data_IF_522623259663
#
_entry.id   IF_522623259663
#
_cell.length_a   1.000
_cell.length_b   1.000
_cell.length_c   1.000
_cell.angle_alpha   90.00
_cell.angle_beta   90.00
_cell.angle_gamma   90.00
#
_symmetry.space_group_name_H-M   'P 1'
#
loop_
_entity.id
_entity.type
_entity.pdbx_description
1 polymer ?
#
# COMPACT_ATOMS: atom_id res chain seq x y z
N UNK A 1 6.99 -66.41 -7.27
CA UNK A 1 8.27 -65.69 -7.85
C UNK A 1 8.32 -64.41 -8.17
N UNK A 2 8.35 -63.64 -6.97
CA UNK A 2 9.11 -63.28 -6.63
C UNK A 2 9.53 -61.88 -7.82
N UNK A 3 9.64 -60.73 -7.91
CA UNK A 3 10.65 -60.01 -6.79
C UNK A 3 9.95 -58.35 -6.41
N UNK A 4 10.99 -57.83 -5.58
CA UNK A 4 11.27 -56.68 -4.74
C UNK A 4 11.49 -55.38 -5.48
N UNK A 5 11.14 -54.12 -6.00
CA UNK A 5 11.66 -53.17 -6.12
C UNK A 5 11.33 -51.77 -5.15
N UNK A 6 12.04 -52.11 -4.29
CA UNK A 6 12.51 -51.10 -3.05
C UNK A 6 12.40 -49.20 -3.96
N UNK A 7 11.13 -48.76 -3.43
CA UNK A 7 11.39 -47.36 -3.66
C UNK A 7 11.90 -46.59 -2.62
N UNK A 8 12.85 -46.27 -2.50
CA UNK A 8 13.48 -45.28 -2.10
C UNK A 8 12.94 -43.70 -1.51
N UNK A 9 12.60 -43.83 0.03
CA UNK A 9 12.46 -42.31 0.37
C UNK A 9 13.17 -41.43 0.30
N UNK A 10 13.40 -40.70 -0.47
CA UNK A 10 14.51 -39.37 -0.26
C UNK A 10 13.17 -38.15 0.84
N UNK A 11 14.26 -38.20 1.74
CA UNK A 11 14.28 -37.03 2.95
C UNK A 11 13.86 -35.95 2.20
N UNK A 12 12.85 -35.08 2.09
CA UNK A 12 13.42 -33.52 2.71
C UNK A 12 13.22 -33.37 3.75
N UNK A 13 14.98 -32.92 3.96
CA UNK A 13 15.28 -31.72 4.99
C UNK A 13 14.32 -30.59 5.30
N UNK A 14 13.10 -30.75 6.60
CA UNK A 14 12.82 -29.60 6.33
C UNK A 14 13.97 -28.67 6.74
N UNK A 15 14.28 -27.46 6.49
CA UNK A 15 15.04 -26.50 7.40
C UNK A 15 13.92 -25.84 8.02
N UNK A 16 13.82 -25.65 9.18
CA UNK A 16 13.51 -25.35 10.07
C UNK A 16 14.10 -23.82 10.60
N UNK A 17 13.40 -22.99 9.68
CA UNK A 17 13.65 -21.14 9.89
C UNK A 17 13.11 -21.43 11.05
N UNK A 18 13.94 -21.49 12.45
CA UNK A 18 13.17 -20.59 13.93
C UNK A 18 12.95 -19.03 13.63
N UNK A 19 11.71 -18.54 14.05
CA UNK A 19 11.95 -17.55 14.18
C UNK A 19 13.35 -16.84 15.09
N UNK A 20 13.91 -15.99 14.32
CA UNK A 20 14.73 -14.69 14.88
C UNK A 20 13.75 -13.65 15.69
N UNK A 21 13.63 -14.19 17.19
CA UNK A 21 13.24 -13.44 18.12
C UNK A 21 14.72 -12.59 17.96
N UNK A 22 13.98 -11.28 18.16
CA UNK A 22 14.57 -9.94 18.08
C UNK A 22 14.86 -9.87 19.45
N UNK A 23 16.32 -10.05 19.93
CA UNK A 23 17.36 -10.29 20.99
C UNK A 23 17.39 -8.66 21.05
N UNK A 24 15.95 -7.74 21.91
CA UNK A 24 16.25 -6.68 22.34
C UNK A 24 17.39 -6.74 23.40
N UNK A 25 18.55 -6.05 22.90
CA UNK A 25 19.47 -6.09 23.22
C UNK A 25 19.21 -4.53 23.42
N UNK A 26 18.32 -4.22 25.01
CA UNK A 26 18.58 -3.40 25.85
C UNK A 26 19.88 -3.16 26.50
N UNK A 27 20.85 -2.46 25.47
CA UNK A 27 22.47 -2.34 27.17
C UNK A 27 21.36 -1.40 27.62
N UNK A 28 21.66 -1.56 28.69
CA UNK A 28 21.15 -0.99 29.98
C UNK A 28 22.75 0.29 30.01
N UNK A 29 22.35 1.46 29.50
CA UNK A 29 23.79 2.51 29.85
C UNK A 29 23.76 2.32 31.31
N UNK A 30 24.58 1.71 32.32
CA UNK A 30 24.53 2.34 33.58
C UNK A 30 25.53 3.42 33.39
N UNK A 31 24.98 4.59 33.44
CA UNK A 31 25.09 5.44 33.81
C UNK A 31 26.45 5.84 35.31
N UNK A 32 27.39 5.27 35.16
CA UNK A 32 28.35 5.06 36.24
C UNK A 32 28.60 6.56 36.50
N UNK A 33 28.82 7.20 37.60
CA UNK A 33 28.88 8.60 38.38
C UNK A 33 30.55 8.64 37.91
N UNK A 34 30.24 9.41 36.63
CA UNK A 34 31.92 10.19 36.21
C UNK A 34 31.98 10.15 34.64
N UNK A 35 31.35 9.99 34.04
CA UNK A 35 31.24 10.35 32.22
C UNK A 35 31.39 11.67 32.08
N UNK A 36 31.95 12.18 31.23
CA UNK A 36 32.90 13.39 30.82
C UNK A 36 31.19 14.24 29.88
N UNK A 37 31.20 15.39 29.88
CA UNK A 37 30.19 16.28 29.02
C UNK A 37 30.34 15.64 27.56
N UNK A 38 31.61 15.05 26.99
CA UNK A 38 31.74 14.65 25.46
C UNK A 38 31.22 13.52 25.63
N UNK A 39 31.56 12.91 26.39
CA UNK A 39 31.33 10.84 26.50
C UNK A 39 29.82 11.19 26.39
N UNK A 40 29.43 11.86 27.23
CA UNK A 40 27.52 12.12 26.61
C UNK A 40 27.37 12.35 25.71
N UNK A 41 27.93 13.17 25.09
CA UNK A 41 27.54 13.36 23.64
C UNK A 41 27.56 12.71 22.59
N UNK A 42 28.98 12.28 22.32
CA UNK A 42 28.95 11.02 21.66
C UNK A 42 28.24 9.95 21.78
N UNK A 43 28.00 9.14 22.73
CA UNK A 43 26.58 8.41 23.23
C UNK A 43 25.43 8.92 22.56
N UNK A 44 25.27 10.16 23.25
CA UNK A 44 24.02 10.72 22.59
C UNK A 44 24.26 10.54 20.59
N UNK A 45 25.10 11.13 20.11
CA UNK A 45 25.22 10.96 18.40
C UNK A 45 24.82 9.26 18.19
N UNK A 46 25.61 8.69 18.89
CA UNK A 46 25.39 7.36 18.32
C UNK A 46 24.40 6.43 18.55
N UNK A 47 23.53 7.26 19.72
CA UNK A 47 22.13 6.43 19.68
C UNK A 47 21.27 7.48 19.18
N UNK A 48 20.85 8.48 18.01
CA UNK A 48 20.40 8.84 17.33
C UNK A 48 20.49 8.23 16.46
N UNK A 49 21.81 8.18 15.64
CA UNK A 49 22.32 7.35 14.66
C UNK A 49 21.99 5.76 14.08
N UNK A 50 22.04 4.83 15.40
CA UNK A 50 20.85 3.99 16.09
C UNK A 50 19.59 3.62 15.62
N UNK A 51 18.63 4.78 16.12
CA UNK A 51 17.16 5.29 16.00
C UNK A 51 17.15 5.45 14.46
N UNK A 52 17.92 6.20 13.98
CA UNK A 52 17.41 6.58 12.23
C UNK A 52 17.53 5.40 11.30
N UNK A 53 19.15 4.56 11.77
CA UNK A 53 19.24 3.29 11.13
C UNK A 53 17.95 2.40 11.36
N UNK A 54 17.74 1.90 12.59
CA UNK A 54 16.24 0.94 12.72
C UNK A 54 15.35 1.48 12.07
N UNK A 55 14.60 3.03 12.25
CA UNK A 55 13.65 3.62 11.33
C UNK A 55 13.71 3.58 10.29
N UNK A 56 14.87 3.69 9.00
CA UNK A 56 14.89 3.23 8.06
C UNK A 56 14.69 1.82 7.80
N UNK A 57 15.38 0.88 8.24
CA UNK A 57 15.24 -0.83 8.61
C UNK A 57 13.60 -1.10 8.25
N UNK A 58 12.83 -0.41 9.65
CA UNK A 58 11.60 -0.72 9.52
C UNK A 58 10.81 0.13 8.32
N UNK A 59 11.00 1.17 7.70
CA UNK A 59 10.36 1.68 6.64
C UNK A 59 10.62 0.75 5.47
N UNK A 60 11.88 0.40 4.81
CA UNK A 60 12.31 -0.58 4.14
C UNK A 60 11.26 -2.01 4.24
N UNK A 61 11.22 -2.23 4.98
CA UNK A 61 10.24 -3.79 5.29
C UNK A 61 9.03 -3.47 5.68
N UNK A 62 8.69 -2.28 5.94
CA UNK A 62 7.15 -2.37 5.45
C UNK A 62 7.05 -2.29 4.19
N UNK A 63 7.60 -1.33 3.08
CA UNK A 63 7.28 -0.92 1.31
C UNK A 63 7.64 -2.38 0.91
N UNK A 64 8.35 -3.33 1.57
CA UNK A 64 8.70 -4.86 0.79
C UNK A 64 7.37 -5.48 1.00
N UNK A 65 6.80 -5.43 2.01
CA UNK A 65 5.45 -6.02 2.55
C UNK A 65 4.18 -5.72 1.34
N UNK A 66 4.50 -4.18 1.48
CA UNK A 66 3.33 -3.18 0.29
C UNK A 66 3.87 -3.98 -1.16
N UNK A 67 4.68 -4.18 -1.78
CA UNK A 67 5.20 -4.45 -2.79
C UNK A 67 4.61 -5.88 -3.03
N UNK A 68 4.54 -6.50 -1.69
CA UNK A 68 4.18 -8.33 -2.11
C UNK A 68 2.72 -8.41 -1.78
N UNK A 69 1.94 -7.39 -1.31
CA UNK A 69 0.71 -7.35 -1.02
C UNK A 69 0.14 -6.91 -2.92
N UNK A 70 0.87 -6.06 -3.45
CA UNK A 70 0.50 -5.50 -4.67
C UNK A 70 0.81 -6.57 -5.53
N UNK A 71 1.81 -7.79 -5.53
CA UNK A 71 2.47 -8.34 -6.77
C UNK A 71 1.04 -9.61 -6.54
N UNK A 72 0.51 -9.83 -5.30
CA UNK A 72 -0.48 -10.53 -5.20
C UNK A 72 -2.39 -10.29 -5.71
N UNK A 73 -2.15 -9.06 -5.59
CA UNK A 73 -3.29 -8.07 -6.32
C UNK A 73 -3.63 -8.61 -7.58
N UNK A 74 -2.31 -8.32 -8.06
CA UNK A 74 -1.94 -8.30 -9.73
C UNK A 74 -1.81 -9.09 -10.56
N UNK A 75 -1.54 -10.05 -9.23
CA UNK A 75 -1.55 -11.61 -9.95
C UNK A 75 -3.31 -11.86 -9.92
N UNK A 76 -4.21 -11.81 -9.00
CA UNK A 76 -5.22 -12.11 -8.61
C UNK A 76 -6.03 -11.67 -9.90
N UNK A 77 -5.63 -10.35 -10.86
CA UNK A 77 -6.19 -9.38 -11.33
C UNK A 77 -6.17 -10.08 -12.60
N UNK A 78 -4.77 -10.81 -13.08
CA UNK A 78 -4.39 -11.42 -14.35
C UNK A 78 -5.16 -12.68 -14.36
N UNK A 79 -5.76 -13.13 -13.60
CA UNK A 79 -6.12 -14.49 -13.00
C UNK A 79 -7.96 -14.41 -13.60
N UNK A 80 -8.23 -13.03 -13.18
CA UNK A 80 -9.48 -12.85 -13.30
C UNK A 80 -9.77 -12.66 -14.62
N UNK A 81 -9.20 -11.39 -15.36
CA UNK A 81 -9.32 -11.09 -16.90
C UNK A 81 -8.93 -12.08 -17.88
N UNK A 82 -8.11 -12.94 -17.40
CA UNK A 82 -7.94 -13.94 -18.74
C UNK A 82 -8.80 -15.06 -18.12
N UNK A 83 -9.47 -15.20 -17.37
CA UNK A 83 -10.61 -16.27 -17.05
C UNK A 83 -11.90 -15.45 -17.42
N UNK A 84 -12.23 -14.55 -17.76
CA UNK A 84 -13.61 -13.58 -17.91
C UNK A 84 -13.36 -13.58 -19.91
N UNK A 85 -11.97 -13.43 -20.28
CA UNK A 85 -11.78 -13.17 -21.36
C UNK A 85 -11.77 -14.30 -22.53
N UNK A 86 -11.66 -15.52 -21.85
CA UNK A 86 -11.53 -16.80 -22.19
C UNK A 86 -13.23 -16.95 -22.32
N UNK A 87 -14.43 -16.74 -21.65
CA UNK A 87 -15.45 -15.98 -21.65
C UNK A 87 -16.58 -15.38 -22.06
N UNK A 88 -15.96 -14.29 -22.70
CA UNK A 88 -16.70 -13.10 -23.27
C UNK A 88 -15.99 -12.80 -25.00
N UNK A 89 -16.89 -12.74 -25.47
CA UNK A 89 -16.90 -12.45 -27.22
C UNK A 89 -15.64 -11.21 -27.47
N UNK A 90 -15.02 -10.92 -28.54
CA UNK A 90 -13.97 -10.25 -28.12
C UNK A 90 -15.04 -8.81 -28.46
N UNK A 91 -15.89 -8.62 -29.11
CA UNK A 91 -16.58 -7.53 -29.56
C UNK A 91 -17.05 -6.94 -27.51
N UNK A 92 -17.39 -7.65 -26.65
CA UNK A 92 -18.00 -7.54 -24.94
C UNK A 92 -16.81 -7.23 -24.05
N UNK A 93 -15.36 -7.18 -24.60
CA UNK A 93 -14.45 -6.99 -23.33
C UNK A 93 -14.12 -5.18 -23.38
N UNK A 94 -14.36 -4.70 -22.31
CA UNK A 94 -14.01 -3.66 -22.27
C UNK A 94 -15.54 -2.69 -22.72
N UNK A 95 -16.28 -3.32 -22.37
CA UNK A 95 -17.87 -3.19 -22.04
C UNK A 95 -17.90 -2.82 -20.41
N UNK A 96 -19.21 -1.64 -20.16
CA UNK A 96 -19.29 -1.66 -18.76
C UNK A 96 -19.46 -3.17 -18.10
N UNK A 97 -20.34 -3.39 -19.21
CA UNK A 97 -20.69 -5.11 -18.55
C UNK A 97 -19.50 -6.01 -17.71
N UNK A 98 -18.33 -5.94 -18.96
CA UNK A 98 -17.26 -6.71 -18.67
C UNK A 98 -16.71 -6.04 -17.08
N UNK A 99 -16.56 -4.76 -17.45
CA UNK A 99 -16.17 -4.03 -16.29
C UNK A 99 -16.54 -4.72 -15.23
N UNK A 100 -18.13 -4.72 -14.68
CA UNK A 100 -18.53 -5.09 -13.72
C UNK A 100 -18.56 -6.68 -13.15
N UNK A 101 -18.84 -7.41 -14.23
CA UNK A 101 -18.23 -8.69 -14.30
C UNK A 101 -16.80 -9.20 -13.74
N UNK A 102 -15.55 -8.45 -14.13
CA UNK A 102 -14.23 -8.24 -13.11
C UNK A 102 -13.88 -8.09 -12.05
N UNK A 103 -15.39 -7.11 -11.98
CA UNK A 103 -14.83 -6.03 -10.61
C UNK A 103 -15.89 -7.39 -9.61
N UNK A 104 -16.74 -8.22 -9.52
CA UNK A 104 -17.40 -9.00 -9.02
C UNK A 104 -16.75 -9.94 -8.85
N UNK A 105 -16.17 -10.55 -10.12
CA UNK A 105 -14.99 -11.68 -9.73
C UNK A 105 -13.78 -11.83 -9.08
N UNK A 106 -13.07 -10.42 -8.69
CA UNK A 106 -12.21 -9.98 -8.23
C UNK A 106 -13.17 -9.55 -6.77
N UNK A 107 -13.81 -8.89 -6.11
CA UNK A 107 -14.43 -8.85 -5.02
C UNK A 107 -15.24 -10.38 -4.46
N UNK A 108 -15.38 -11.42 -5.06
CA UNK A 108 -15.64 -12.84 -4.68
C UNK A 108 -14.61 -13.89 -4.19
N UNK A 109 -13.37 -13.04 -4.75
CA UNK A 109 -11.95 -13.63 -4.53
C UNK A 109 -11.45 -13.19 -3.03
N UNK A 110 -11.76 -11.84 -3.03
CA UNK A 110 -11.79 -10.73 -1.54
C UNK A 110 -12.57 -10.72 -0.72
N UNK A 111 -13.20 -11.50 -0.47
CA UNK A 111 -14.92 -11.09 0.14
C UNK A 111 -14.36 -11.28 1.24
N UNK A 112 -13.06 -11.57 1.98
CA UNK A 112 -12.64 -11.40 3.66
C UNK A 112 -11.55 -9.96 3.50
N UNK A 113 -11.44 -9.37 1.91
CA UNK A 113 -10.57 -8.14 2.47
C UNK A 113 -11.13 -6.93 3.37
N UNK A 114 -10.24 -6.64 4.16
CA UNK A 114 -10.56 -5.19 5.26
C UNK A 114 -9.76 -4.16 4.99
N UNK A 115 -9.76 -2.59 5.53
CA UNK A 115 -9.35 -1.43 4.63
C UNK A 115 -7.55 -2.34 5.67
N UNK A 116 -6.71 -1.68 4.83
CA UNK A 116 -5.40 -2.07 5.48
C UNK A 116 -4.98 -3.73 5.41
N UNK A 117 -5.25 -4.14 4.39
CA UNK A 117 -4.64 -5.34 3.57
C UNK A 117 -3.43 -5.22 3.14
N UNK A 118 -3.25 -4.22 2.11
CA UNK A 118 -2.60 -3.40 1.65
C UNK A 118 -1.82 -2.24 2.20
N UNK A 119 -3.01 -1.29 3.10
CA UNK A 119 -2.08 -0.08 3.56
C UNK A 119 -1.70 -0.90 5.39
N UNK A 120 -0.84 -1.87 5.01
CA UNK A 120 -0.55 -1.97 6.36
C UNK A 120 -0.34 -1.09 7.64
N UNK A 121 -1.00 -0.83 8.84
CA UNK A 121 -0.66 -0.05 9.91
C UNK A 121 0.99 0.00 9.65
N UNK A 122 2.29 -0.42 9.45
CA UNK A 122 3.38 -0.21 9.42
C UNK A 122 3.95 1.13 8.62
N UNK A 123 3.32 0.74 6.93
CA UNK A 123 3.36 1.56 6.10
C UNK A 123 2.91 3.18 6.36
N UNK A 124 1.72 2.76 7.02
CA UNK A 124 0.65 4.01 6.75
C UNK A 124 1.58 5.56 6.74
N UNK A 125 1.80 5.47 8.20
CA UNK A 125 2.82 6.72 8.33
C UNK A 125 3.74 7.16 7.69
N UNK A 126 4.74 6.09 6.93
CA UNK A 126 5.44 6.52 5.66
C UNK A 126 4.70 7.50 4.31
N UNK A 127 3.85 6.69 4.31
CA UNK A 127 3.14 7.46 2.97
C UNK A 127 1.93 8.95 3.35
N UNK A 128 1.72 8.76 4.88
CA UNK A 128 1.68 10.10 5.08
C UNK A 128 2.18 11.02 5.57
N UNK A 129 3.53 10.86 5.52
CA UNK A 129 4.62 11.77 5.45
C UNK A 129 4.92 11.98 4.73
N UNK A 130 5.32 11.33 3.49
CA UNK A 130 5.47 11.74 1.84
C UNK A 130 4.64 12.48 1.57
N UNK A 131 3.44 12.17 1.40
CA UNK A 131 1.97 13.16 1.18
C UNK A 131 2.34 14.60 1.59
N UNK A 132 2.49 14.33 3.14
CA UNK A 132 2.44 15.69 3.60
C UNK A 132 3.87 16.85 3.35
N UNK A 133 5.07 16.00 3.26
CA UNK A 133 6.31 16.82 2.61
C UNK A 133 5.82 17.37 1.01
N UNK A 134 5.06 16.87 0.34
CA UNK A 134 4.99 17.82 -0.78
C UNK A 134 3.56 18.42 -0.36
N UNK A 135 2.68 18.55 0.28
CA UNK A 135 1.57 19.18 0.35
C UNK A 135 2.50 20.71 0.90
N UNK A 136 3.03 20.57 1.93
CA UNK A 136 3.55 21.38 2.98
C UNK A 136 5.22 21.93 2.10
N UNK A 137 5.67 21.44 0.81
CA UNK A 137 6.29 22.04 0.36
C UNK A 137 5.98 23.13 -0.54
N UNK A 138 7.38 23.69 -0.86
CA UNK A 138 7.47 25.30 -1.64
C UNK A 138 6.15 25.06 -3.23
N UNK A 139 5.76 23.82 -3.73
CA UNK A 139 4.63 23.77 -4.83
C UNK A 139 3.69 23.29 -3.72
N UNK A 140 3.37 22.97 -2.93
CA UNK A 140 2.45 21.99 -1.54
C UNK A 140 1.23 23.20 -1.87
N UNK A 141 1.19 24.56 -2.07
CA UNK A 141 -0.48 25.11 -2.35
C UNK A 141 -1.01 24.60 -3.59
N UNK A 142 -0.09 24.65 -4.64
CA UNK A 142 -0.56 24.07 -5.49
C UNK A 142 -1.08 22.92 -5.84
N UNK A 143 -0.79 21.80 -5.03
CA UNK A 143 -0.88 20.49 -5.08
C UNK A 143 -1.92 20.69 -4.05
N UNK A 144 -2.43 21.12 -3.26
CA UNK A 144 -3.32 21.09 -2.32
C UNK A 144 -4.81 21.79 -3.12
N UNK A 145 -4.19 22.74 -3.59
CA UNK A 145 -5.71 23.33 -4.97
C UNK A 145 -5.83 22.00 -5.95
N UNK A 146 -4.49 21.70 -6.48
CA UNK A 146 -5.15 20.32 -7.14
C UNK A 146 -6.21 19.55 -6.42
N UNK A 147 -5.76 19.05 -5.66
CA UNK A 147 -6.39 18.09 -4.94
C UNK A 147 -8.03 18.55 -4.13
N UNK A 148 -8.27 19.75 -4.20
CA UNK A 148 -9.37 20.39 -3.76
C UNK A 148 -10.33 20.55 -4.94
N UNK A 149 -9.72 21.06 -6.38
CA UNK A 149 -10.56 20.98 -7.05
C UNK A 149 -10.76 19.45 -8.21
N UNK A 150 -10.26 18.65 -7.77
CA UNK A 150 -10.08 17.20 -8.06
C UNK A 150 -11.84 16.61 -7.32
N UNK A 151 -11.85 17.45 -6.00
CA UNK A 151 -12.80 16.72 -5.05
C UNK A 151 -14.20 17.77 -5.00
N UNK A 152 -14.58 18.37 -5.82
CA UNK A 152 -15.72 19.26 -6.03
C UNK A 152 -16.62 19.07 -5.26
N UNK A 153 -17.59 20.13 -4.41
CA UNK A 153 -18.15 20.37 -3.36
C UNK A 153 -19.84 20.66 -4.38
N UNK A 154 -19.29 20.01 -5.59
CA UNK A 154 -20.64 20.14 -6.34
C UNK A 154 -21.81 18.92 -5.97
N UNK A 155 -23.08 19.56 -5.72
CA UNK A 155 -24.75 19.23 -5.77
C UNK A 155 -24.79 17.83 -6.43
N UNK A 156 -23.61 17.74 -7.60
CA UNK A 156 -24.15 17.14 -9.12
C UNK A 156 -23.17 16.16 -9.04
N UNK A 157 -21.82 15.68 -8.27
CA UNK A 157 -21.42 15.06 -8.55
C UNK A 157 -21.64 13.38 -7.44
N UNK A 158 -21.04 12.35 -8.19
CA UNK A 158 -21.45 11.17 -7.53
C UNK A 158 -20.08 10.72 -6.35
N UNK A 159 -20.97 10.69 -5.32
CA UNK A 159 -20.73 10.31 -4.20
C UNK A 159 -19.49 8.87 -4.03
N UNK A 160 -18.36 8.87 -3.94
CA UNK A 160 -17.61 7.74 -4.02
C UNK A 160 -17.73 7.33 -2.47
N UNK A 161 -18.23 5.89 -2.30
CA UNK A 161 -18.41 5.23 -1.26
C UNK A 161 -17.10 4.63 -0.85
N UNK A 162 -16.08 5.29 0.13
CA UNK A 162 -14.83 4.67 0.30
C UNK A 162 -15.05 3.24 1.16
N UNK A 163 -14.90 2.33 0.52
CA UNK A 163 -15.17 0.61 1.46
C UNK A 163 -14.63 0.16 0.29
N UNK A 164 -13.54 -1.36 0.76
CA UNK A 164 -13.03 -2.16 0.30
C UNK A 164 -14.03 -2.91 -0.53
N UNK A 165 -13.99 -3.39 -1.39
CA UNK A 165 -14.60 -3.85 -2.74
C UNK A 165 -15.97 -3.77 -3.53
N UNK A 166 -15.68 -1.73 -2.94
CA UNK A 166 -16.60 -1.27 -3.37
C UNK A 166 -16.81 -0.53 -4.62
N UNK A 167 -17.42 -0.44 -5.66
CA UNK A 167 -17.37 0.05 -6.60
C UNK A 167 -16.84 1.54 -6.74
N UNK A 168 -15.91 1.85 -8.06
CA UNK A 168 -15.55 3.17 -7.80
C UNK A 168 -16.20 3.71 -8.94
N UNK A 169 -17.18 4.38 -9.22
CA UNK A 169 -18.10 5.22 -9.81
C UNK A 169 -17.83 5.61 -11.10
N UNK A 170 -18.16 5.35 -12.32
CA UNK A 170 -17.61 5.94 -13.44
C UNK A 170 -18.95 7.65 -12.98
N UNK A 171 -17.84 8.72 -13.31
CA UNK A 171 -18.20 10.03 -12.84
C UNK A 171 -18.20 10.47 -11.54
N UNK A 172 -17.21 9.67 -10.87
CA UNK A 172 -16.65 10.50 -9.89
C UNK A 172 -15.93 11.22 -9.90
N UNK A 173 -15.19 12.30 -8.96
CA UNK A 173 -14.73 13.12 -8.88
C UNK A 173 -12.92 12.73 -9.50
N UNK A 174 -12.75 12.71 -10.51
CA UNK A 174 -11.52 12.36 -10.69
C UNK A 174 -10.52 12.89 -10.20
N UNK A 175 -10.29 12.90 -8.66
CA UNK A 175 -9.18 13.88 -7.98
C UNK A 175 -7.65 12.79 -8.24
N UNK A 176 -7.12 13.78 -9.23
CA UNK A 176 -5.62 13.13 -9.62
C UNK A 176 -4.83 13.41 -8.36
N UNK A 177 -3.90 12.74 -7.99
CA UNK A 177 -3.00 13.02 -7.65
C UNK A 177 -1.99 13.88 -7.97
N UNK A 178 -1.62 14.64 -7.16
CA UNK A 178 -0.72 15.61 -7.70
C UNK A 178 0.47 15.43 -8.21
N UNK A 179 1.37 15.54 -9.44
CA UNK A 179 2.18 14.90 -9.79
C UNK A 179 4.00 14.87 -9.01
N UNK A 180 3.67 15.69 -8.17
CA UNK A 180 4.67 16.02 -6.80
C UNK A 180 4.62 15.11 -5.97
N UNK A 181 3.16 14.96 -5.62
CA UNK A 181 2.98 14.18 -4.09
C UNK A 181 2.94 12.34 -5.20
N UNK A 182 2.25 11.60 -6.66
CA UNK A 182 2.80 10.77 -7.22
C UNK A 182 4.63 10.47 -7.66
N UNK A 183 4.86 11.22 -7.62
CA UNK A 183 6.02 11.08 -8.00
C UNK A 183 7.45 10.25 -6.20
N UNK A 184 6.27 10.92 -5.27
CA UNK A 184 7.24 10.49 -3.81
C UNK A 184 6.50 8.80 -3.74
N UNK A 185 5.19 8.74 -4.41
CA UNK A 185 4.89 7.72 -3.83
C UNK A 185 5.01 6.38 -4.30
N UNK A 186 5.34 5.20 -3.80
CA UNK A 186 5.71 3.78 -4.32
C UNK A 186 5.14 3.35 -5.92
N UNK A 187 5.51 3.02 -6.65
CA UNK A 187 5.36 2.60 -8.01
C UNK A 187 3.96 1.79 -7.97
N UNK A 188 2.70 1.40 -8.91
CA UNK A 188 1.86 0.70 -8.68
C UNK A 188 1.93 -0.39 -10.01
N UNK A 189 1.58 -1.70 -9.89
CA UNK A 189 1.21 -2.42 -10.88
C UNK A 189 0.15 -1.48 -12.15
N UNK A 190 0.33 -1.81 -13.29
CA UNK A 190 -0.55 -1.14 -14.09
C UNK A 190 -1.66 -1.16 -14.19
N UNK A 191 -2.62 -2.12 -13.41
CA UNK A 191 -3.69 -2.42 -12.94
C UNK A 191 -4.52 -1.14 -11.84
N UNK A 192 -3.72 -1.08 -11.27
CA UNK A 192 -3.58 0.33 -10.22
C UNK A 192 -3.22 1.59 -9.91
N UNK A 193 -4.34 2.37 -9.47
CA UNK A 193 -3.90 3.76 -9.64
C UNK A 193 -3.94 4.09 -8.14
N UNK A 194 -3.18 5.17 -7.53
CA UNK A 194 -3.65 6.09 -6.72
C UNK A 194 -4.82 6.95 -6.82
N UNK A 195 -6.14 7.39 -6.28
CA UNK A 195 -6.74 8.40 -6.32
C UNK A 195 -6.65 8.79 -5.10
N UNK A 196 -7.19 10.38 -4.80
CA UNK A 196 -8.11 10.77 -3.24
C UNK A 196 -9.26 11.12 -3.81
N UNK A 197 -9.93 10.60 -2.26
CA UNK A 197 -10.95 11.02 -2.14
C UNK A 197 -11.16 11.53 -0.99
N UNK A 198 -11.46 12.92 -0.83
CA UNK A 198 -11.36 13.63 0.54
C UNK A 198 -9.72 14.12 0.59
N UNK A 199 -9.43 13.42 1.94
CA UNK A 199 -7.79 13.20 2.23
C UNK A 199 -7.92 11.70 2.59
N UNK A 200 -8.76 10.93 1.63
CA UNK A 200 -8.09 9.76 1.83
C UNK A 200 -7.09 9.38 0.56
N UNK A 201 -6.25 8.47 0.63
CA UNK A 201 -6.15 7.90 -0.56
C UNK A 201 -6.16 6.66 -1.02
N UNK A 202 -7.15 6.34 -2.03
CA UNK A 202 -7.80 5.44 -2.40
C UNK A 202 -7.11 4.90 -3.56
N UNK A 203 -6.70 3.56 -3.30
CA UNK A 203 -6.14 2.12 -4.50
C UNK A 203 -7.25 1.72 -5.27
N UNK A 204 -7.33 2.28 -6.45
CA UNK A 204 -8.19 2.10 -7.49
C UNK A 204 -7.81 0.59 -8.46
N UNK A 205 -8.64 -0.72 -9.27
CA UNK A 205 -8.48 -1.03 -10.15
C UNK A 205 -9.21 -0.73 -10.89
N UNK A 206 -7.90 0.45 -12.31
CA UNK A 206 -8.65 0.89 -12.98
C UNK A 206 -9.61 0.04 -14.30
N UNK A 207 -9.15 -1.04 -14.43
CA UNK A 207 -9.95 -2.00 -14.86
C UNK A 207 -11.28 -2.53 -14.69
N UNK A 208 -11.15 -3.22 -13.27
CA UNK A 208 -12.77 -3.32 -12.85
C UNK A 208 -13.34 -2.34 -11.90
N UNK A 209 -12.60 -1.04 -12.46
CA UNK A 209 -13.20 0.04 -11.25
C UNK A 209 -13.66 -0.45 -9.77
N UNK A 210 -12.93 -0.62 -9.38
CA UNK A 210 -13.15 -1.56 -7.56
C UNK A 210 -12.09 -1.05 -7.36
N UNK A 211 -12.49 -0.47 -5.25
CA UNK A 211 -11.66 -0.06 -4.77
C UNK A 211 -10.98 -1.23 -3.99
N UNK A 212 -9.57 -1.03 -4.45
CA UNK A 212 -8.87 -2.30 -3.65
C UNK A 212 -8.68 -1.95 -2.16
N UNK A 213 -7.88 -0.88 -1.80
CA UNK A 213 -7.86 -0.50 -0.52
C UNK A 213 -7.68 0.88 0.06
N UNK A 214 -7.97 1.87 1.07
CA UNK A 214 -7.83 2.71 0.64
C UNK A 214 -6.99 3.24 2.48
N UNK A 215 -6.13 4.25 2.46
CA UNK A 215 -5.55 4.84 3.80
C UNK A 215 -6.26 6.06 4.10
N UNK A 216 -6.93 5.95 5.19
CA UNK A 216 -7.99 7.03 5.74
C UNK A 216 -7.54 8.69 6.57
N UNK A 217 -7.51 9.72 5.95
CA UNK A 217 -6.43 10.82 6.50
C UNK A 217 -5.26 10.34 5.97
N UNK A 218 -4.87 10.67 4.79
CA UNK A 218 -3.47 10.05 4.10
C UNK A 218 -3.11 11.53 3.74
N UNK A 219 -3.63 12.56 3.48
CA UNK A 219 -3.43 13.96 3.21
C UNK A 219 -3.74 14.88 4.52
N UNK A 220 -2.80 16.07 5.36
CA UNK A 220 -3.38 16.74 6.36
C UNK A 220 -4.58 17.02 5.76
N UNK A 221 -4.65 18.85 6.73
CA UNK A 221 -6.23 19.53 6.53
C UNK A 221 -5.77 20.23 5.26
N UNK A 222 -6.49 20.72 4.79
CA UNK A 222 -6.10 20.56 2.85
C UNK A 222 -6.67 22.48 2.51
N UNK A 223 -7.01 22.91 4.11
CA UNK A 223 -7.47 24.24 4.28
C UNK A 223 -6.50 25.22 3.90
N UNK A 224 -6.50 26.34 2.70
CA UNK A 224 -5.83 27.47 2.13
C UNK A 224 -6.06 28.57 3.36
N UNK A 225 -4.80 28.68 3.95
CA UNK A 225 -5.48 30.19 4.86
C UNK A 225 -4.64 31.64 4.08
#
# INVERSE_FOLDING_TARGET
>A
MDDHASFARRGAARLLIGPLTAFCLAVPVLAGPGQSPEEKNEAAKVAKKVEKALGMAHEAEALRHFDEELAEYAELHAKQVAKLGARLPADARGTVAAQKALAHAIAAKRATARPGDIFRPEVQPLFRRLIAEQLQGPDGLDARRALLEGNPEDEDAVPVVVRVNAEYPPGAPRSTVPPSVLLTLPPLPGCLHYRFVDRDLVLVDSVAQLIVDFLPAAAPDLAIQ
#
